data_IF_888104886095
#
_entry.id   IF_888104886095
#
_cell.length_a   1.000
_cell.length_b   1.000
_cell.length_c   1.000
_cell.angle_alpha   90.00
_cell.angle_beta   90.00
_cell.angle_gamma   90.00
#
_symmetry.space_group_name_H-M   'P 1'
#
loop_
_entity.id
_entity.type
_entity.pdbx_description
1 polymer ?
#
# COMPACT_ATOMS: atom_id res chain seq x y z
N UNK A 1 44.05 -5.63 -15.73
CA UNK A 1 43.05 -6.28 -16.25
C UNK A 1 42.35 -7.15 -15.01
N UNK A 2 41.18 -6.44 -14.42
CA UNK A 2 41.03 -6.83 -13.13
C UNK A 2 39.72 -8.00 -13.36
N UNK A 3 39.89 -8.92 -12.27
CA UNK A 3 39.31 -10.31 -12.63
C UNK A 3 37.44 -9.81 -12.32
N UNK A 4 37.32 -8.98 -12.08
CA UNK A 4 35.51 -8.11 -11.60
C UNK A 4 34.71 -8.46 -12.63
N UNK A 5 35.55 -8.49 -14.28
CA UNK A 5 34.59 -8.22 -14.98
C UNK A 5 34.01 -9.70 -15.74
N UNK A 6 34.15 -10.61 -15.24
CA UNK A 6 33.79 -12.14 -15.90
C UNK A 6 32.94 -12.17 -14.69
N UNK A 7 32.33 -12.07 -13.47
CA UNK A 7 31.13 -12.44 -12.92
C UNK A 7 29.78 -11.87 -13.25
N UNK A 8 30.07 -10.90 -14.16
CA UNK A 8 28.75 -9.94 -14.16
C UNK A 8 27.93 -10.25 -15.96
N UNK A 9 28.90 -11.38 -16.44
CA UNK A 9 28.47 -11.98 -17.84
C UNK A 9 27.59 -13.46 -18.08
N UNK A 10 27.44 -14.37 -16.49
CA UNK A 10 26.76 -15.73 -16.52
C UNK A 10 25.07 -15.53 -16.01
N UNK A 11 24.72 -14.47 -15.80
CA UNK A 11 22.98 -14.78 -15.46
C UNK A 11 22.08 -14.45 -16.23
N UNK A 12 22.44 -14.09 -17.99
CA UNK A 12 21.37 -14.20 -18.39
C UNK A 12 21.14 -14.86 -19.81
N UNK A 13 20.67 -16.07 -19.85
CA UNK A 13 20.94 -16.92 -21.21
C UNK A 13 20.70 -16.63 -21.74
N UNK A 14 21.57 -16.11 -23.14
CA UNK A 14 21.20 -16.05 -24.42
C UNK A 14 20.26 -16.70 -24.93
N UNK A 15 18.85 -16.07 -25.17
CA UNK A 15 17.49 -16.85 -25.93
C UNK A 15 17.46 -16.74 -26.78
N UNK A 16 17.93 -16.97 -28.34
CA UNK A 16 17.32 -17.12 -29.89
C UNK A 16 16.47 -18.43 -29.95
N UNK A 17 15.33 -18.03 -30.14
CA UNK A 17 14.24 -18.59 -30.76
C UNK A 17 12.70 -18.10 -30.02
N UNK A 18 11.84 -18.06 -30.96
CA UNK A 18 10.80 -17.74 -30.94
C UNK A 18 9.99 -18.23 -29.28
N UNK A 19 9.87 -16.69 -28.78
CA UNK A 19 9.60 -16.81 -26.98
C UNK A 19 8.36 -18.10 -26.90
N UNK A 20 7.49 -17.98 -27.97
CA UNK A 20 6.22 -18.99 -27.79
C UNK A 20 6.64 -19.87 -28.07
N UNK A 21 7.51 -20.80 -28.47
CA UNK A 21 7.75 -22.04 -28.85
C UNK A 21 8.36 -22.83 -27.49
N UNK A 22 8.63 -21.92 -26.79
CA UNK A 22 9.52 -22.56 -25.56
C UNK A 22 8.59 -22.42 -24.46
N UNK A 23 7.71 -22.47 -24.48
CA UNK A 23 6.97 -21.69 -23.25
C UNK A 23 5.95 -22.69 -23.03
N UNK A 24 5.78 -23.97 -22.05
CA UNK A 24 4.96 -24.82 -21.73
C UNK A 24 3.32 -23.87 -21.68
N UNK A 25 2.37 -23.82 -22.13
CA UNK A 25 0.82 -23.50 -22.11
C UNK A 25 0.25 -23.60 -20.41
N UNK A 26 0.87 -24.81 -19.68
CA UNK A 26 0.73 -24.11 -18.22
C UNK A 26 1.69 -23.20 -17.64
N UNK A 27 2.71 -22.49 -17.91
CA UNK A 27 3.37 -21.41 -17.39
C UNK A 27 2.80 -20.55 -18.07
N UNK A 28 2.10 -19.98 -19.17
CA UNK A 28 1.72 -18.89 -19.43
C UNK A 28 0.10 -18.71 -18.83
N UNK A 29 -0.59 -19.65 -18.61
CA UNK A 29 -1.72 -19.67 -17.88
C UNK A 29 -1.92 -18.88 -16.53
N UNK A 30 -0.21 -19.61 -16.00
CA UNK A 30 -0.04 -19.52 -14.28
C UNK A 30 0.65 -18.33 -14.35
N UNK A 31 1.00 -17.92 -15.38
CA UNK A 31 0.68 -16.53 -15.23
C UNK A 31 -0.33 -15.49 -15.39
N UNK A 32 -1.07 -15.15 -16.80
CA UNK A 32 -2.24 -15.26 -16.97
C UNK A 32 -3.60 -14.96 -16.48
N UNK A 33 -4.03 -16.27 -15.60
CA UNK A 33 -4.89 -16.26 -14.79
C UNK A 33 -4.61 -15.55 -13.45
N UNK A 34 -3.83 -15.48 -12.71
CA UNK A 34 -3.51 -14.67 -11.28
C UNK A 34 -3.15 -13.52 -11.32
N UNK A 35 -2.45 -12.96 -12.63
CA UNK A 35 -2.67 -11.60 -12.98
C UNK A 35 -4.02 -10.98 -13.82
N UNK A 36 -4.48 -11.49 -13.89
CA UNK A 36 -5.48 -11.15 -14.50
C UNK A 36 -6.91 -10.94 -13.47
N UNK A 37 -6.86 -12.39 -12.67
CA UNK A 37 -8.15 -12.35 -11.04
C UNK A 37 -7.25 -10.92 -10.50
N UNK A 38 -5.92 -10.83 -10.41
CA UNK A 38 -5.50 -9.13 -9.29
C UNK A 38 -5.67 -8.34 -10.55
N UNK A 39 -5.70 -8.03 -11.51
CA UNK A 39 -6.36 -7.00 -11.95
C UNK A 39 -7.96 -6.72 -11.88
N UNK A 40 -8.27 -7.67 -12.13
CA UNK A 40 -10.02 -7.25 -11.88
C UNK A 40 -10.35 -7.13 -10.23
N UNK A 41 -9.49 -7.57 -9.23
CA UNK A 41 -9.84 -7.48 -8.15
C UNK A 41 -9.19 -5.99 -7.38
N UNK A 42 -8.10 -5.38 -8.41
CA UNK A 42 -7.70 -4.62 -7.61
C UNK A 42 -7.74 -3.14 -8.40
N UNK A 43 -7.73 -3.44 -9.89
CA UNK A 43 -8.01 -1.92 -10.35
C UNK A 43 -9.07 -2.07 -10.96
N UNK A 44 -10.42 -2.98 -11.93
CA UNK A 44 -11.59 -2.87 -11.95
C UNK A 44 -12.68 -2.25 -10.87
N UNK A 45 -12.72 -0.96 -11.75
CA UNK A 45 -13.53 -0.41 -10.63
C UNK A 45 -14.96 -1.15 -11.11
N UNK A 46 -16.13 -1.19 -10.11
CA UNK A 46 -17.61 -1.86 -9.79
C UNK A 46 -18.48 -0.37 -9.50
N UNK A 47 -19.53 -0.23 -9.74
CA UNK A 47 -20.39 0.44 -8.93
C UNK A 47 -21.31 -0.26 -8.54
N UNK A 48 -21.54 -0.04 -6.90
CA UNK A 48 -22.23 -0.58 -6.07
C UNK A 48 -23.17 0.17 -5.03
N UNK A 49 -24.30 0.43 -5.46
CA UNK A 49 -25.58 1.25 -5.06
C UNK A 49 -24.71 2.88 -5.04
N UNK A 50 -24.86 3.34 -6.51
CA UNK A 50 -24.70 4.03 -7.13
C UNK A 50 -22.90 4.77 -6.68
N UNK A 51 -22.10 3.98 -5.81
CA UNK A 51 -20.51 4.54 -5.63
C UNK A 51 -19.91 3.40 -6.67
N UNK A 52 -18.77 3.94 -7.10
CA UNK A 52 -17.80 3.72 -7.97
C UNK A 52 -16.71 3.29 -6.57
N UNK A 53 -16.46 1.79 -6.43
CA UNK A 53 -15.20 1.04 -5.76
C UNK A 53 -14.92 -0.12 -6.71
N UNK A 54 -13.74 -0.73 -5.60
CA UNK A 54 -12.88 -1.72 -6.45
C UNK A 54 -13.41 -3.06 -5.67
N UNK A 55 -13.52 -4.28 -6.46
CA UNK A 55 -14.28 -5.37 -5.80
C UNK A 55 -13.54 -6.01 -4.55
N UNK A 56 -12.09 -5.81 -4.45
CA UNK A 56 -11.83 -6.13 -2.92
C UNK A 56 -12.29 -4.94 -2.25
N UNK A 57 -12.44 -4.23 -2.06
CA UNK A 57 -13.50 -3.13 -1.09
C UNK A 57 -14.68 -3.17 -1.09
N UNK A 58 -15.70 -4.27 -1.88
CA UNK A 58 -16.95 -4.44 -1.69
C UNK A 58 -17.16 -5.72 -0.86
N UNK A 59 -16.03 -6.46 -1.05
CA UNK A 59 -15.90 -7.98 -0.22
C UNK A 59 -15.42 -7.70 0.89
N UNK A 60 -14.70 -6.44 1.41
CA UNK A 60 -14.60 -6.10 3.05
C UNK A 60 -15.46 -5.72 3.10
N UNK A 61 -16.31 -4.78 2.93
CA UNK A 61 -17.66 -4.05 3.16
C UNK A 61 -18.61 -4.97 3.54
N UNK A 62 -19.07 -6.01 2.77
CA UNK A 62 -19.34 -7.44 3.00
C UNK A 62 -19.49 -8.17 4.31
N UNK A 63 -18.02 -8.41 4.39
CA UNK A 63 -17.02 -9.01 5.56
C UNK A 63 -17.43 -8.35 6.99
N UNK A 64 -17.27 -6.50 7.06
CA UNK A 64 -17.08 -6.00 7.61
C UNK A 64 -18.71 -5.95 8.45
N UNK A 65 -19.64 -5.98 7.49
CA UNK A 65 -21.29 -5.70 7.61
C UNK A 65 -21.69 -7.05 8.60
N UNK A 66 -21.31 -8.10 8.28
CA UNK A 66 -21.16 -9.54 8.96
C UNK A 66 -20.14 -9.38 10.39
N UNK A 67 -19.38 -8.60 10.81
CA UNK A 67 -18.83 -8.92 11.71
C UNK A 67 -18.14 -7.53 12.75
N UNK A 68 -19.54 -6.59 12.37
CA UNK A 68 -19.22 -5.59 12.60
C UNK A 68 -19.37 -4.96 14.05
N UNK A 69 -20.05 -6.50 15.31
CA UNK A 69 -19.45 -6.00 17.35
C UNK A 69 -18.16 -6.90 17.07
N UNK A 70 -17.64 -7.48 16.44
CA UNK A 70 -16.41 -8.45 16.58
C UNK A 70 -15.63 -6.83 15.91
N UNK A 71 -14.94 -6.69 15.29
CA UNK A 71 -14.34 -5.58 14.65
C UNK A 71 -13.34 -5.10 15.66
N UNK A 72 -14.22 -3.90 16.86
CA UNK A 72 -13.70 -3.09 17.35
C UNK A 72 -12.82 -3.50 18.51
N UNK A 73 -13.18 -5.03 18.98
CA UNK A 73 -12.87 -5.68 20.00
C UNK A 73 -11.47 -6.31 19.31
N UNK A 74 -11.21 -7.12 18.24
CA UNK A 74 -10.51 -6.92 16.79
C UNK A 74 -9.59 -6.76 17.30
N UNK A 75 -9.47 -5.28 16.70
CA UNK A 75 -8.93 -4.29 16.73
C UNK A 75 -7.92 -3.87 17.83
N UNK A 76 -8.61 -3.60 18.89
CA UNK A 76 -7.62 -3.58 20.22
C UNK A 76 -6.86 -4.56 20.56
N UNK A 77 -7.19 -6.01 20.24
CA UNK A 77 -6.25 -6.67 20.30
C UNK A 77 -4.77 -7.10 19.38
N UNK A 78 -5.30 -6.80 18.19
CA UNK A 78 -4.14 -6.37 17.25
C UNK A 78 -3.20 -5.32 18.00
N UNK A 79 -3.66 -4.35 17.93
CA UNK A 79 -3.04 -3.16 18.72
C UNK A 79 -2.05 -3.57 19.67
N UNK A 80 -2.82 -4.01 20.93
CA UNK A 80 -2.56 -4.58 21.73
C UNK A 80 -0.82 -5.14 21.72
N UNK A 81 -1.33 -6.46 20.85
CA UNK A 81 -0.45 -7.33 20.73
C UNK A 81 0.71 -6.81 19.71
N UNK A 82 0.43 -5.89 19.29
CA UNK A 82 1.77 -4.79 18.41
C UNK A 82 2.73 -4.26 19.07
N UNK A 83 1.78 -3.75 20.83
CA UNK A 83 2.56 -3.14 21.73
C UNK A 83 3.53 -3.23 22.12
N UNK A 84 2.73 -5.30 22.83
CA UNK A 84 3.84 -5.71 23.97
C UNK A 84 5.04 -6.43 23.18
N UNK A 85 4.54 -6.83 21.75
CA UNK A 85 5.33 -7.40 21.41
C UNK A 85 6.67 -6.22 20.56
N UNK A 86 6.01 -5.38 20.54
CA UNK A 86 6.84 -4.17 19.99
C UNK A 86 7.93 -3.83 21.44
N UNK A 87 7.41 -3.50 22.50
CA UNK A 87 8.17 -3.89 23.45
C UNK A 87 8.94 -4.67 24.10
N UNK A 88 8.79 -6.19 23.54
CA UNK A 88 9.13 -7.67 24.25
C UNK A 88 10.94 -7.05 23.63
N UNK A 89 10.59 -6.50 21.71
CA UNK A 89 11.70 -6.60 20.85
C UNK A 89 12.73 -5.86 21.22
N UNK A 90 12.69 -4.95 22.03
CA UNK A 90 13.72 -3.63 22.72
C UNK A 90 14.54 -4.49 23.57
N UNK A 91 13.90 -5.81 24.09
CA UNK A 91 14.97 -6.64 24.93
C UNK A 91 15.26 -7.84 24.08
N UNK A 92 15.31 -7.87 22.93
CA UNK A 92 16.18 -9.12 21.60
C UNK A 92 15.75 -10.20 22.89
N UNK A 93 14.45 -10.56 22.12
CA UNK A 93 14.30 -12.12 23.05
C UNK A 93 14.62 -13.24 21.95
N UNK A 94 15.21 -14.18 21.88
CA UNK A 94 15.14 -15.14 20.87
C UNK A 94 14.73 -15.09 19.95
N UNK A 95 13.07 -15.48 20.54
CA UNK A 95 12.19 -16.19 19.95
C UNK A 95 11.29 -14.92 18.72
N UNK A 96 11.83 -13.57 18.77
CA UNK A 96 11.85 -12.44 18.06
C UNK A 96 12.82 -12.64 16.54
N UNK A 97 13.82 -12.53 17.46
CA UNK A 97 15.47 -12.54 16.66
C UNK A 97 15.35 -13.55 16.00
N UNK A 98 15.41 -15.08 16.14
CA UNK A 98 15.38 -16.22 15.58
C UNK A 98 14.27 -16.27 14.06
N UNK A 99 12.97 -15.74 14.41
CA UNK A 99 12.20 -15.33 13.52
C UNK A 99 11.92 -14.06 12.50
N UNK A 100 12.58 -14.42 10.64
CA UNK A 100 12.52 -13.19 9.84
C UNK A 100 11.53 -12.64 9.94
N UNK A 101 10.02 -12.62 10.23
CA UNK A 101 8.99 -12.19 10.34
C UNK A 101 8.88 -11.35 11.71
N UNK A 102 9.15 -12.11 12.84
CA UNK A 102 9.24 -11.11 13.45
C UNK A 102 9.64 -10.45 14.38
N UNK A 103 11.20 -10.35 13.82
CA UNK A 103 12.00 -9.48 13.60
C UNK A 103 11.48 -8.10 12.93
N UNK A 104 11.35 -8.43 11.94
CA UNK A 104 11.16 -7.25 10.35
C UNK A 104 9.99 -6.63 10.55
N UNK A 105 9.22 -7.17 11.61
CA UNK A 105 8.01 -6.59 12.11
C UNK A 105 7.93 -6.06 13.31
N UNK A 106 8.47 -6.13 14.34
CA UNK A 106 8.78 -5.82 15.72
C UNK A 106 9.97 -5.13 16.11
N UNK A 107 10.96 -5.33 15.29
CA UNK A 107 12.01 -4.75 15.43
C UNK A 107 12.54 -3.23 15.18
N UNK A 108 11.67 -2.37 16.15
CA UNK A 108 11.66 -1.13 15.30
C UNK A 108 12.58 0.11 16.52
N UNK A 109 12.64 1.31 15.87
CA UNK A 109 12.89 2.08 16.68
C UNK A 109 12.51 2.55 18.13
N UNK A 110 12.55 2.84 19.07
CA UNK A 110 12.26 3.26 20.31
C UNK A 110 10.79 3.98 20.19
N UNK A 111 10.96 4.77 19.16
CA UNK A 111 9.92 5.90 18.93
C UNK A 111 8.79 5.47 18.36
N UNK A 112 9.01 4.36 17.86
CA UNK A 112 7.44 3.64 16.97
C UNK A 112 7.19 2.67 17.88
N UNK A 113 7.60 2.01 18.55
CA UNK A 113 7.72 1.38 20.10
C UNK A 113 6.30 2.39 20.96
N UNK A 114 6.93 3.79 20.91
CA UNK A 114 6.10 4.48 21.89
C UNK A 114 5.14 4.51 21.48
N UNK A 115 4.96 5.13 19.81
CA UNK A 115 3.69 5.31 18.90
C UNK A 115 2.71 3.98 19.19
N UNK A 116 3.30 2.89 18.85
CA UNK A 116 2.36 2.02 19.27
C UNK A 116 1.67 1.79 20.48
N UNK A 117 2.29 1.83 21.78
CA UNK A 117 1.69 1.75 23.46
C UNK A 117 0.86 3.17 23.27
N UNK A 118 1.02 3.99 22.48
CA UNK A 118 0.20 5.33 22.96
C UNK A 118 -1.16 4.81 22.11
N UNK A 119 -0.90 4.27 21.14
CA UNK A 119 -2.30 3.62 20.23
C UNK A 119 -3.07 2.38 20.99
N UNK A 120 -2.22 1.91 21.48
CA UNK A 120 -3.18 0.80 22.47
C UNK A 120 -4.28 1.15 23.37
N UNK A 121 -3.18 2.10 24.24
CA UNK A 121 -3.80 2.53 25.41
C UNK A 121 -4.98 3.45 24.72
N UNK A 122 -5.07 4.22 23.82
CA UNK A 122 -5.88 5.08 22.76
C UNK A 122 -7.59 3.94 22.62
N UNK A 123 -6.68 2.73 21.72
CA UNK A 123 -7.68 2.04 21.55
C UNK A 123 -8.85 1.64 22.32
N UNK A 124 -8.00 1.00 23.70
CA UNK A 124 -9.16 0.67 24.68
C UNK A 124 -9.69 1.89 25.79
N UNK A 125 -8.91 2.99 25.29
CA UNK A 125 -10.00 4.52 25.51
C UNK A 125 -11.45 4.37 25.07
N UNK A 126 -11.02 4.44 23.48
CA UNK A 126 -12.05 4.25 22.41
C UNK A 126 -12.92 3.29 22.63
N UNK A 127 -12.86 2.05 22.98
CA UNK A 127 -13.23 0.92 23.19
C UNK A 127 -14.23 0.96 24.23
N UNK A 128 -13.87 1.57 25.20
CA UNK A 128 -14.35 1.89 26.52
C UNK A 128 -15.23 2.80 26.59
N UNK A 129 -14.82 3.97 25.88
CA UNK A 129 -16.00 5.42 25.71
C UNK A 129 -17.34 4.31 24.91
N UNK A 130 -17.21 3.75 23.86
CA UNK A 130 -18.55 2.87 23.55
C UNK A 130 -19.44 2.37 24.18
N UNK A 131 -18.60 1.69 25.15
CA UNK A 131 -19.59 0.93 26.57
C UNK A 131 -19.61 1.28 27.38
N UNK A 132 -19.55 2.61 27.89
CA UNK A 132 -19.40 2.72 29.36
C UNK A 132 -20.24 4.42 28.76
N UNK A 133 -20.16 5.43 27.83
CA UNK A 133 -20.69 6.66 27.68
C UNK A 133 -20.07 7.87 28.80
N UNK A 134 -20.34 8.77 28.19
CA UNK A 134 -19.92 10.00 28.45
C UNK A 134 -19.09 10.01 30.09
N UNK A 135 -18.11 10.08 30.03
CA UNK A 135 -17.07 10.66 31.28
C UNK A 135 -16.05 11.69 30.56
N UNK A 136 -15.99 13.15 31.14
CA UNK A 136 -15.19 13.89 30.83
C UNK A 136 -13.90 13.82 30.54
N UNK A 137 -13.04 13.12 31.06
CA UNK A 137 -11.77 13.44 30.62
C UNK A 137 -11.28 11.91 29.60
N UNK A 138 -12.54 11.57 29.03
CA UNK A 138 -12.30 10.06 28.35
C UNK A 138 -12.89 10.72 26.92
N UNK A 139 -13.68 11.63 26.99
CA UNK A 139 -14.57 11.90 25.74
C UNK A 139 -13.32 12.82 25.16
N UNK A 140 -12.37 13.85 25.63
CA UNK A 140 -11.00 14.10 24.41
C UNK A 140 -10.66 12.67 23.77
N UNK A 141 -10.62 11.95 24.59
CA UNK A 141 -9.49 10.60 23.14
C UNK A 141 -10.49 9.73 22.86
N UNK A 142 -11.56 9.61 23.95
CA UNK A 142 -12.55 8.53 23.85
C UNK A 142 -14.20 8.94 23.05
N UNK A 143 -14.11 9.97 22.77
CA UNK A 143 -15.06 10.86 22.65
C UNK A 143 -15.55 10.45 20.76
N UNK A 144 -17.12 10.25 19.97
CA UNK A 144 -17.29 9.77 18.93
C UNK A 144 -16.82 10.85 17.83
N UNK A 145 -16.31 12.00 17.68
CA UNK A 145 -15.21 12.82 16.80
C UNK A 145 -13.93 12.35 17.12
N UNK A 146 -13.49 11.44 17.99
CA UNK A 146 -11.70 11.71 18.25
C UNK A 146 -11.34 9.65 17.88
N UNK A 147 -11.35 9.37 19.53
CA UNK A 147 -10.84 7.98 19.25
C UNK A 147 -12.02 7.37 18.59
N UNK A 148 -12.91 7.03 18.93
CA UNK A 148 -14.27 6.20 18.91
C UNK A 148 -14.40 6.36 17.32
N UNK A 149 -14.41 7.60 16.39
CA UNK A 149 -14.32 7.67 15.09
C UNK A 149 -12.82 7.00 14.34
N UNK A 150 -12.04 6.79 15.36
CA UNK A 150 -10.34 6.09 14.40
C UNK A 150 -10.58 4.62 14.95
N UNK A 151 -11.45 3.99 15.87
CA UNK A 151 -11.84 2.52 16.26
C UNK A 151 -12.72 2.26 15.40
N UNK A 152 -13.68 2.61 15.45
CA UNK A 152 -15.00 2.25 15.07
C UNK A 152 -15.31 2.60 13.18
N UNK A 153 -14.86 3.39 12.56
CA UNK A 153 -15.04 3.51 11.43
C UNK A 153 -13.42 3.54 10.20
N UNK A 154 -12.71 4.14 10.92
CA UNK A 154 -11.16 3.97 10.17
C UNK A 154 -10.21 2.03 10.37
N UNK A 155 -10.41 2.02 11.41
CA UNK A 155 -9.45 0.92 11.61
C UNK A 155 -10.27 -0.23 11.40
N UNK A 156 -11.20 -0.73 12.10
CA UNK A 156 -12.51 -1.74 11.72
C UNK A 156 -12.26 -1.97 10.13
N UNK A 157 -12.44 -0.87 9.09
CA UNK A 157 -12.43 -1.06 8.08
C UNK A 157 -10.81 -1.26 7.20
N UNK A 158 -10.12 -1.10 7.58
CA UNK A 158 -8.60 -0.77 7.59
C UNK A 158 -8.25 -2.53 7.86
N UNK A 159 -8.68 -3.31 8.98
CA UNK A 159 -8.03 -4.14 9.41
C UNK A 159 -8.93 -5.47 8.46
N UNK A 160 -9.68 -5.48 7.77
CA UNK A 160 -10.03 -6.11 7.02
C UNK A 160 -9.36 -5.86 5.53
N UNK A 161 -9.69 -4.65 4.63
CA UNK A 161 -9.00 -4.55 3.70
C UNK A 161 -7.31 -4.75 3.96
N UNK A 162 -6.50 -4.87 4.80
CA UNK A 162 -5.28 -5.51 5.13
C UNK A 162 -5.41 -6.40 5.03
N UNK A 163 -5.85 -7.22 5.85
CA UNK A 163 -6.47 -9.24 5.31
C UNK A 163 -6.33 -9.24 4.33
N UNK A 164 -7.08 -8.98 3.46
CA UNK A 164 -7.56 -8.94 2.08
C UNK A 164 -6.87 -8.76 0.96
N UNK A 165 -6.70 -7.65 1.47
CA UNK A 165 -5.25 -6.85 0.26
C UNK A 165 -3.75 -7.79 0.30
N UNK A 166 -3.75 -7.94 2.03
CA UNK A 166 -2.35 -9.05 2.05
C UNK A 166 -2.04 -10.26 1.49
N UNK A 167 -3.67 -10.83 1.54
CA UNK A 167 -3.86 -12.35 1.04
C UNK A 167 -3.88 -12.10 -0.43
N UNK A 168 -4.28 -10.88 -0.98
CA UNK A 168 -4.64 -11.01 -2.35
C UNK A 168 -3.31 -10.64 -2.90
N UNK A 169 -2.83 -9.75 -2.64
CA UNK A 169 -1.70 -9.07 -3.13
C UNK A 169 -0.40 -9.86 -3.92
N UNK A 170 -0.27 -11.49 -3.70
CA UNK A 170 0.67 -12.09 -4.11
C UNK A 170 -0.10 -12.06 -5.41
N UNK A 171 -1.27 -11.95 -5.80
CA UNK A 171 -1.97 -12.38 -7.81
C UNK A 171 -1.12 -11.20 -8.14
N UNK A 172 -0.77 -10.21 -7.90
CA UNK A 172 0.12 -9.06 -8.72
C UNK A 172 0.88 -8.90 -8.96
N UNK A 173 2.10 -9.78 -7.31
CA UNK A 173 3.45 -9.43 -6.72
C UNK A 173 3.99 -10.90 -7.50
N UNK A 174 3.52 -11.71 -7.73
CA UNK A 174 4.08 -13.08 -7.41
C UNK A 174 4.24 -13.96 -9.14
N UNK A 175 3.35 -13.41 -9.68
CA UNK A 175 2.59 -14.20 -10.98
C UNK A 175 3.22 -13.49 -12.29
N UNK A 176 4.10 -12.42 -11.50
CA UNK A 176 4.96 -11.79 -13.06
C UNK A 176 4.50 -10.62 -13.76
N UNK A 177 3.23 -10.14 -13.23
CA UNK A 177 2.34 -9.31 -13.86
C UNK A 177 3.04 -7.76 -13.61
N UNK A 178 3.78 -7.80 -12.70
CA UNK A 178 5.05 -6.34 -12.15
C UNK A 178 6.25 -6.49 -13.64
N UNK A 179 6.66 -7.80 -13.84
CA UNK A 179 7.69 -8.11 -14.82
C UNK A 179 7.25 -7.52 -16.13
N UNK A 180 6.19 -8.25 -16.60
CA UNK A 180 5.48 -8.09 -17.96
C UNK A 180 5.06 -6.26 -18.12
N UNK A 181 4.68 -5.80 -17.27
CA UNK A 181 4.24 -4.00 -17.16
C UNK A 181 5.32 -3.53 -17.05
N UNK A 182 6.65 -4.06 -16.21
CA UNK A 182 7.43 -3.53 -16.01
C UNK A 182 8.39 -2.99 -17.38
N UNK A 183 8.91 -4.10 -18.25
CA UNK A 183 9.53 -4.06 -19.08
C UNK A 183 8.55 -3.29 -20.35
N UNK A 184 7.34 -3.56 -20.51
CA UNK A 184 6.47 -2.64 -21.45
C UNK A 184 6.57 -1.07 -20.98
N UNK A 185 6.17 -0.44 -19.63
CA UNK A 185 5.96 0.86 -19.55
C UNK A 185 6.99 1.36 -19.15
N UNK A 186 8.95 0.35 -19.23
CA UNK A 186 9.70 1.23 -18.55
C UNK A 186 10.35 2.80 -19.00
N UNK A 187 9.95 2.54 -21.08
CA UNK A 187 10.48 3.70 -21.84
C UNK A 187 9.43 5.02 -21.52
N UNK A 188 8.16 4.72 -20.75
CA UNK A 188 7.22 5.69 -20.56
C UNK A 188 7.62 6.61 -19.17
N UNK A 189 7.67 5.50 -18.53
CA UNK A 189 7.51 5.66 -17.13
C UNK A 189 8.75 6.29 -16.65
N UNK A 190 10.03 5.74 -17.32
CA UNK A 190 11.31 6.62 -16.65
C UNK A 190 11.76 7.92 -17.37
N UNK A 191 11.16 8.77 -18.59
CA UNK A 191 11.56 9.64 -18.50
C UNK A 191 10.16 11.09 -18.15
N UNK A 192 9.07 10.36 -18.44
CA UNK A 192 7.90 11.19 -17.76
C UNK A 192 8.43 11.25 -16.04
N UNK A 193 8.15 10.78 -15.53
CA UNK A 193 7.99 10.40 -14.41
C UNK A 193 9.71 9.92 -13.05
N UNK A 194 10.26 9.45 -14.06
CA UNK A 194 11.99 8.96 -13.08
C UNK A 194 11.42 7.76 -12.24
N UNK A 195 10.61 7.19 -12.65
CA UNK A 195 10.35 5.78 -12.11
C UNK A 195 10.75 4.66 -12.88
N UNK A 196 10.89 3.13 -12.61
CA UNK A 196 10.78 2.04 -13.13
C UNK A 196 9.14 2.17 -13.77
N UNK A 197 8.98 1.06 -15.19
CA UNK A 197 7.63 0.96 -15.34
C UNK A 197 7.13 -0.35 -14.74
N UNK A 198 7.59 -1.26 -13.88
CA UNK A 198 6.45 -1.73 -12.92
C UNK A 198 6.18 -0.82 -11.93
N UNK A 199 6.42 0.60 -11.81
CA UNK A 199 5.63 1.66 -10.80
C UNK A 199 4.30 2.02 -11.85
N UNK A 200 4.04 1.50 -12.70
CA UNK A 200 2.66 1.90 -13.54
C UNK A 200 1.65 1.37 -12.37
N UNK A 201 1.77 -0.04 -12.25
CA UNK A 201 1.03 -0.96 -11.57
C UNK A 201 0.75 -0.23 -10.01
N UNK A 202 1.68 0.12 -9.06
CA UNK A 202 1.20 0.42 -8.13
C UNK A 202 0.64 1.75 -8.39
N UNK A 203 0.74 2.65 -9.34
CA UNK A 203 -0.19 3.87 -9.85
C UNK A 203 -1.33 3.99 -10.12
N UNK A 204 -1.35 2.80 -10.95
CA UNK A 204 -3.01 2.26 -11.04
C UNK A 204 -4.00 1.83 -9.83
N UNK A 205 -2.95 1.67 -8.99
CA UNK A 205 -4.04 0.60 -8.54
C UNK A 205 -4.17 1.35 -6.79
N UNK A 206 -3.33 2.20 -7.00
CA UNK A 206 -3.51 3.90 -5.72
C UNK A 206 -4.67 4.07 -6.50
N UNK A 207 -4.79 4.83 -7.45
CA UNK A 207 -6.03 5.82 -8.33
C UNK A 207 -6.95 5.53 -8.46
N UNK A 208 -7.02 4.48 -8.97
CA UNK A 208 -8.19 3.51 -9.15
C UNK A 208 -9.05 2.42 -8.48
N UNK A 209 -8.22 1.84 -7.26
CA UNK A 209 -8.39 1.55 -6.38
C UNK A 209 -8.17 2.24 -4.77
N UNK A 210 -7.32 1.82 -3.84
CA UNK A 210 -7.04 2.32 -2.53
C UNK A 210 -5.82 2.46 -2.63
N UNK A 211 -5.81 4.30 -2.44
CA UNK A 211 -4.00 4.59 -2.01
C UNK A 211 -3.37 3.95 -1.07
N UNK A 212 -4.09 3.77 0.20
CA UNK A 212 -3.27 2.59 0.88
C UNK A 212 -2.86 0.76 0.22
N UNK A 213 -3.31 0.39 -1.01
CA UNK A 213 -2.90 -0.76 -1.44
C UNK A 213 -1.78 -0.40 -2.08
N UNK A 214 -1.40 0.71 -2.92
CA UNK A 214 -0.88 1.20 -3.70
C UNK A 214 0.64 1.44 -3.50
N UNK A 215 0.48 2.04 -1.88
CA UNK A 215 1.46 2.10 -1.23
C UNK A 215 1.84 1.30 -0.35
N UNK A 216 1.16 0.12 -0.33
CA UNK A 216 1.91 -1.29 0.33
C UNK A 216 2.39 -1.91 -1.36
N UNK A 217 1.66 -1.89 -2.12
CA UNK A 217 2.95 -2.17 -3.05
C UNK A 217 4.17 -1.87 -3.13
N UNK A 218 4.20 -0.99 -3.01
CA UNK A 218 5.43 0.24 -3.45
C UNK A 218 6.63 0.04 -1.79
N UNK A 219 5.98 -0.34 -1.18
CA UNK A 219 6.83 -0.86 0.54
C UNK A 219 7.70 -2.69 -0.07
N UNK A 220 6.50 -3.12 -0.21
CA UNK A 220 6.92 -4.47 -0.63
C UNK A 220 8.23 -4.53 -1.84
N UNK A 221 8.01 -4.05 -2.79
CA UNK A 221 8.64 -3.49 -4.00
C UNK A 221 10.11 -3.04 -3.71
N UNK A 222 9.95 -1.55 -2.95
CA UNK A 222 11.25 -1.30 -2.05
C UNK A 222 11.84 -2.26 -1.40
N UNK A 223 11.15 -3.38 0.03
CA UNK A 223 12.10 -3.70 0.71
C UNK A 223 11.99 -5.34 -0.13
N UNK A 224 11.72 -5.68 -1.45
CA UNK A 224 12.24 -6.60 -2.08
C UNK A 224 13.59 -6.50 -2.53
N UNK A 225 14.22 -4.99 -3.01
CA UNK A 225 15.35 -4.48 -3.89
C UNK A 225 14.35 -3.76 -5.01
N UNK A 226 13.36 -3.73 -5.66
CA UNK A 226 12.84 -3.59 -7.02
C UNK A 226 13.24 -2.11 -7.27
N UNK A 227 12.68 -1.27 -6.35
CA UNK A 227 12.42 0.19 -5.87
C UNK A 227 14.15 0.69 -5.14
N UNK A 228 14.49 1.74 -5.78
CA UNK A 228 15.61 2.58 -4.81
C UNK A 228 14.66 3.37 -3.68
N UNK A 229 15.04 3.78 -2.76
CA UNK A 229 14.19 4.97 -2.15
C UNK A 229 14.17 5.81 -2.83
N UNK A 230 14.49 6.78 -3.35
CA UNK A 230 14.06 7.70 -4.50
C UNK A 230 12.89 7.07 -5.19
N UNK A 231 13.03 6.31 -5.78
CA UNK A 231 11.56 5.74 -6.37
C UNK A 231 10.56 5.14 -5.51
N UNK A 232 10.79 4.90 -4.41
CA UNK A 232 9.64 4.44 -3.82
C UNK A 232 8.79 5.85 -3.35
N UNK A 233 9.59 7.21 -3.06
CA UNK A 233 9.18 8.01 -2.43
C UNK A 233 8.61 8.65 -3.53
N UNK A 234 8.99 8.74 -4.77
CA UNK A 234 8.27 9.25 -5.47
C UNK A 234 6.15 8.45 -5.87
N UNK A 235 6.41 7.57 -6.35
CA UNK A 235 5.40 6.87 -6.29
C UNK A 235 4.58 6.52 -4.96
N UNK A 236 4.84 6.35 -3.83
CA UNK A 236 3.74 6.86 -2.59
C UNK A 236 3.67 8.10 -2.20
N UNK A 237 4.36 8.95 -2.39
CA UNK A 237 3.87 10.92 -2.23
C UNK A 237 3.18 11.13 -3.18
N UNK A 238 3.25 11.09 -5.06
CA UNK A 238 2.86 11.78 -5.80
C UNK A 238 1.63 10.91 -6.65
N UNK A 239 1.65 9.51 -6.65
CA UNK A 239 0.55 8.54 -6.77
C UNK A 239 -0.38 8.29 -6.29
N UNK A 240 -0.32 8.63 -5.25
CA UNK A 240 -0.51 7.57 -3.97
C UNK A 240 -1.68 8.67 -2.57
N UNK A 241 -1.72 10.06 -3.04
CA UNK A 241 -2.38 11.01 -3.13
C UNK A 241 -4.20 11.15 -3.17
N UNK A 242 -4.43 10.69 -4.40
CA UNK A 242 -6.09 10.31 -4.56
C UNK A 242 -6.52 8.94 -5.05
N UNK A 243 -7.61 8.69 -4.48
CA UNK A 243 -7.71 7.28 -4.93
C UNK A 243 -9.73 7.59 -5.61
N UNK A 244 -9.90 7.15 -6.55
CA UNK A 244 -11.63 7.45 -6.77
C UNK A 244 -11.93 7.01 -5.41
N UNK A 245 -12.61 6.19 -4.50
CA UNK A 245 -12.81 5.67 -3.67
C UNK A 245 -12.89 6.85 -2.46
N UNK A 246 -11.84 7.79 -2.09
CA UNK A 246 -11.97 9.15 -1.24
C UNK A 246 -12.19 9.57 -2.05
N UNK A 247 -12.24 10.37 -3.19
CA UNK A 247 -12.64 11.26 -3.91
C UNK A 247 -14.44 10.90 -3.52
N UNK A 248 -14.63 10.40 -3.68
CA UNK A 248 -16.35 9.88 -3.52
C UNK A 248 -16.50 10.35 -2.11
N UNK A 249 -15.98 9.61 -0.94
CA UNK A 249 -16.37 10.33 0.38
C UNK A 249 -16.58 12.07 0.78
N UNK A 250 -15.49 12.36 0.61
CA UNK A 250 -15.50 13.96 0.12
C UNK A 250 -16.20 14.26 -0.51
N UNK A 251 -16.63 14.45 -1.95
CA UNK A 251 -17.85 14.67 -2.38
C UNK A 251 -18.92 14.42 -1.27
N UNK A 252 -19.42 13.32 -0.90
CA UNK A 252 -20.59 12.97 -0.36
C UNK A 252 -20.40 13.93 0.89
N UNK A 253 -19.48 14.07 1.93
CA UNK A 253 -19.35 15.27 2.81
C UNK A 253 -19.51 16.40 2.58
N UNK A 254 -19.91 16.92 1.05
CA UNK A 254 -20.11 18.38 1.01
C UNK A 254 -21.05 18.29 -0.16
N UNK A 255 -21.92 17.54 -0.23
CA UNK A 255 -23.34 17.11 -1.02
C UNK A 255 -22.62 17.71 -2.34
N UNK A 256 -21.83 17.13 -3.03
CA UNK A 256 -21.54 17.97 -4.23
C UNK A 256 -21.03 16.36 -5.38
N UNK A 257 -21.28 15.74 -5.33
CA UNK A 257 -21.70 14.24 -6.05
C UNK A 257 -21.97 14.19 -7.32
N UNK A 258 -22.79 15.15 -7.84
CA UNK A 258 -23.35 15.40 -8.49
C UNK A 258 -22.02 16.04 -10.32
N UNK A 259 -20.76 16.66 -9.52
CA UNK A 259 -19.95 17.14 -10.09
C UNK A 259 -18.08 15.96 -9.92
N UNK A 260 -18.80 14.69 -9.58
CA UNK A 260 -17.70 13.80 -9.17
C UNK A 260 -16.80 13.53 -10.74
N UNK A 261 -17.63 13.34 -11.69
CA UNK A 261 -16.40 13.52 -13.25
C UNK A 261 -15.51 14.42 -13.47
N UNK A 262 -16.08 15.33 -13.29
CA UNK A 262 -15.25 16.44 -13.67
C UNK A 262 -14.25 16.70 -12.62
N UNK A 263 -14.59 16.46 -11.37
CA UNK A 263 -13.56 16.67 -10.11
C UNK A 263 -12.42 16.13 -10.02
N UNK A 264 -13.02 14.48 -10.39
CA UNK A 264 -12.50 13.58 -10.43
C UNK A 264 -11.05 13.23 -11.82
N UNK A 265 -11.51 13.95 -13.01
CA UNK A 265 -10.58 14.25 -13.88
C UNK A 265 -9.56 15.30 -13.81
N UNK A 266 -10.02 16.25 -13.31
CA UNK A 266 -9.23 17.54 -12.64
C UNK A 266 -8.13 17.18 -11.87
N UNK A 267 -8.88 15.96 -10.86
CA UNK A 267 -7.53 15.80 -9.93
C UNK A 267 -6.43 14.59 -10.41
N UNK A 268 -7.00 14.10 -11.56
CA UNK A 268 -5.97 13.30 -12.22
C UNK A 268 -5.28 13.92 -12.87
N UNK A 269 -5.61 14.85 -13.72
CA UNK A 269 -4.80 16.34 -14.61
C UNK A 269 -4.00 16.91 -13.73
N UNK A 270 -4.39 17.30 -12.67
CA UNK A 270 -2.83 17.86 -11.75
C UNK A 270 -2.69 16.85 -10.96
N UNK A 271 -2.89 15.89 -10.61
CA UNK A 271 -1.94 14.63 -10.70
C UNK A 271 -1.01 14.54 -11.57
N UNK A 272 -1.34 14.34 -12.36
CA UNK A 272 -0.22 14.02 -13.73
C UNK A 272 0.73 15.21 -13.46
N UNK A 273 0.44 16.19 -13.23
CA UNK A 273 1.08 17.61 -13.20
C UNK A 273 2.12 17.46 -12.43
N UNK A 274 1.81 17.48 -11.51
CA UNK A 274 2.37 17.08 -10.09
C UNK A 274 3.48 16.04 -10.40
N UNK A 275 3.26 14.55 -10.80
CA UNK A 275 4.06 13.81 -11.05
C UNK A 275 5.27 13.93 -12.06
N UNK A 276 4.59 14.81 -12.75
CA UNK A 276 5.87 15.43 -13.87
C UNK A 276 6.55 16.41 -12.81
N UNK A 277 6.34 17.11 -12.35
CA UNK A 277 7.55 18.21 -11.43
C UNK A 277 7.47 17.74 -10.55
N UNK A 278 7.15 17.07 -9.26
CA UNK A 278 7.87 16.62 -7.80
C UNK A 278 8.78 16.30 -8.04
N UNK A 279 9.00 14.95 -8.82
CA UNK A 279 10.36 14.17 -8.75
C UNK A 279 11.61 15.25 -9.02
N UNK A 280 11.42 16.13 -9.40
CA UNK A 280 12.50 16.85 -10.03
C UNK A 280 12.71 17.95 -9.64
N UNK A 281 11.94 18.34 -8.34
CA UNK A 281 12.06 19.39 -7.08
C UNK A 281 12.67 19.17 -5.81
N UNK A 282 13.38 19.77 -5.11
CA UNK A 282 13.78 19.57 -3.87
C UNK A 282 12.27 18.77 -3.12
N UNK A 283 12.29 18.12 -1.64
CA UNK A 283 13.39 17.44 -1.32
C UNK A 283 13.47 16.08 -2.15
N UNK A 284 12.39 15.50 -2.94
CA UNK A 284 12.76 14.62 -4.12
C UNK A 284 14.03 14.72 -5.20
N UNK A 285 13.90 15.36 -5.47
CA UNK A 285 15.07 15.51 -6.29
C UNK A 285 16.36 15.03 -5.44
N UNK A 286 16.79 15.52 -4.33
CA UNK A 286 17.99 15.29 -3.29
C UNK A 286 18.33 13.89 -3.07
N UNK A 287 16.57 13.32 -2.75
CA UNK A 287 16.82 12.16 -2.40
C UNK A 287 17.81 10.72 -2.94
N UNK A 288 18.59 10.23 -2.14
CA UNK A 288 19.37 9.20 -2.59
C UNK A 288 18.56 8.04 -3.07
N UNK A 289 19.28 7.71 -4.84
CA UNK A 289 18.91 6.33 -5.21
C UNK A 289 20.06 4.77 -5.03
N UNK A 290 19.28 5.10 -3.40
CA UNK A 290 19.83 3.32 -2.75
C UNK A 290 18.17 2.41 -2.63
N UNK A 291 19.09 1.40 -3.04
CA UNK A 291 18.26 0.22 -3.07
C UNK A 291 18.58 -0.68 -1.82
N UNK A 292 17.37 -1.10 -1.21
CA UNK A 292 17.46 -1.64 0.28
C UNK A 292 18.37 -3.30 0.00
N UNK A 293 17.87 -3.76 -0.88
CA UNK A 293 18.52 -5.04 -1.54
C UNK A 293 18.94 -4.93 -3.15
N UNK A 294 20.44 -5.30 -3.28
CA UNK A 294 20.69 -4.46 -4.53
C UNK A 294 20.64 -5.90 -5.43
N UNK A 295 20.86 -5.25 -6.99
CA UNK A 295 20.58 -6.45 -8.01
C UNK A 295 19.44 -7.21 -8.27
N UNK A 296 18.23 -6.76 -7.87
CA UNK A 296 16.94 -6.56 -8.73
C UNK A 296 16.45 -5.78 -9.29
N UNK A 297 16.94 -4.52 -9.81
CA UNK A 297 16.51 -3.66 -10.76
C UNK A 297 16.24 -4.32 -11.98
N UNK A 298 15.31 -3.62 -12.71
CA UNK A 298 15.19 -4.02 -14.03
C UNK A 298 15.64 -3.32 -15.01
N UNK A 299 16.21 -4.39 -16.22
CA UNK A 299 17.46 -3.33 -16.99
C UNK A 299 16.93 -2.17 -17.57
N UNK A 300 17.29 -1.14 -18.00
CA UNK A 300 16.47 0.09 -18.30
C UNK A 300 16.49 -0.02 -19.97
N UNK A 301 17.22 -0.84 -20.48
CA UNK A 301 17.71 -0.96 -21.93
C UNK A 301 17.03 -2.32 -22.63
N UNK A 302 16.37 -2.70 -23.18
CA UNK A 302 15.92 -3.90 -24.13
C UNK A 302 17.15 -4.88 -24.17
N UNK A 303 16.95 -6.06 -23.63
CA UNK A 303 18.54 -6.81 -23.49
C UNK A 303 18.59 -7.42 -24.98
N UNK A 304 20.07 -7.54 -25.50
CA UNK A 304 20.31 -8.45 -26.95
C UNK A 304 19.70 -9.29 -27.08
N UNK A 305 18.96 -9.76 -27.84
CA UNK A 305 17.98 -11.24 -28.66
C UNK A 305 16.84 -11.05 -28.22
N UNK A 306 16.33 -9.99 -28.03
CA UNK A 306 14.54 -9.68 -27.66
C UNK A 306 14.27 -8.55 -29.04
N UNK A 307 13.11 -9.30 -29.45
CA UNK A 307 12.55 -8.19 -30.77
C UNK A 307 11.59 -6.86 -30.03
N UNK A 308 11.06 -6.98 -28.87
CA UNK A 308 10.23 -6.37 -28.36
C UNK A 308 10.10 -6.15 -26.66
N UNK A 309 9.52 -5.14 -26.47
CA UNK A 309 9.73 -5.02 -24.68
C UNK A 309 8.48 -6.15 -24.42
N UNK A 310 7.41 -6.52 -24.78
CA UNK A 310 6.43 -7.33 -24.86
C UNK A 310 7.04 -8.41 -24.72
N UNK A 311 7.45 -9.49 -25.61
CA UNK A 311 8.32 -10.58 -25.36
C UNK A 311 9.46 -10.42 -24.29
N UNK A 312 9.91 -9.46 -23.92
CA UNK A 312 11.25 -9.94 -22.97
C UNK A 312 10.17 -9.46 -22.02
N UNK A 313 9.05 -8.97 -21.44
CA UNK A 313 8.51 -8.89 -20.21
C UNK A 313 7.69 -10.24 -20.09
N UNK A 314 6.86 -10.77 -21.06
CA UNK A 314 6.50 -12.28 -20.83
C UNK A 314 7.71 -13.34 -21.05
N UNK A 315 8.76 -13.22 -21.36
CA UNK A 315 10.19 -14.31 -20.57
C UNK A 315 9.77 -14.14 -19.39
N UNK A 316 10.10 -12.84 -18.41
CA UNK A 316 10.38 -12.40 -17.48
C UNK A 316 9.41 -13.08 -16.03
N UNK A 317 7.57 -12.61 -17.01
CA UNK A 317 6.76 -13.18 -16.24
C UNK A 317 6.93 -14.53 -16.21
N UNK A 318 6.93 -15.31 -17.04
CA UNK A 318 6.97 -17.08 -17.16
C UNK A 318 8.04 -17.41 -15.91
N UNK A 319 9.23 -17.07 -16.26
CA UNK A 319 9.89 -17.30 -15.22
C UNK A 319 10.36 -16.97 -14.22
N UNK A 320 9.53 -15.92 -13.73
CA UNK A 320 8.41 -15.88 -12.52
C UNK A 320 7.69 -16.93 -11.63
N UNK A 321 6.70 -17.24 -12.92
CA UNK A 321 5.87 -18.15 -12.82
C UNK A 321 6.50 -19.68 -12.42
N UNK A 322 7.89 -20.10 -13.00
CA UNK A 322 8.18 -21.44 -13.03
C UNK A 322 9.08 -21.31 -11.44
N UNK A 323 9.84 -20.08 -11.14
CA UNK A 323 10.10 -20.01 -9.94
C UNK A 323 8.99 -20.09 -8.35
N UNK A 324 7.74 -19.96 -8.43
CA UNK A 324 6.52 -19.85 -8.08
C UNK A 324 6.59 -21.34 -6.91
N UNK A 325 6.33 -21.73 -6.21
CA UNK A 325 5.97 -23.00 -5.06
C UNK A 325 4.71 -23.42 -5.10
N UNK A 326 3.85 -22.62 -5.52
CA UNK A 326 2.50 -23.02 -5.56
C UNK A 326 1.65 -22.55 -4.67
N UNK A 327 0.15 -22.94 -4.43
CA UNK A 327 -0.34 -22.40 -3.69
C UNK A 327 0.11 -22.28 -2.05
N UNK A 328 0.66 -22.33 -1.11
CA UNK A 328 1.49 -22.83 -0.05
C UNK A 328 2.00 -21.47 -0.03
N UNK A 329 2.85 -21.09 -0.64
CA UNK A 329 3.85 -20.09 -0.60
C UNK A 329 2.66 -18.50 -0.94
N UNK A 330 1.94 -19.06 -1.61
CA UNK A 330 0.69 -17.77 -2.20
C UNK A 330 0.54 -17.25 -0.38
N UNK A 331 0.18 -18.23 0.07
CA UNK A 331 -0.79 -18.21 1.33
C UNK A 331 0.24 -17.63 2.41
N UNK A 332 1.49 -18.74 2.29
CA UNK A 332 2.48 -18.03 3.26
C UNK A 332 2.90 -16.26 2.82
N UNK A 333 2.98 -16.07 1.57
CA UNK A 333 3.32 -14.49 1.52
C UNK A 333 2.33 -13.48 1.81
N UNK A 334 0.71 -14.35 1.67
CA UNK A 334 -0.66 -13.00 1.82
C UNK A 334 -0.62 -13.40 3.20
N UNK A 335 -0.32 -14.37 4.52
CA UNK A 335 -0.42 -14.31 5.91
C UNK A 335 1.28 -12.80 6.19
N UNK A 336 2.31 -12.92 5.89
CA UNK A 336 2.92 -12.64 5.96
C UNK A 336 2.59 -11.09 6.04
N UNK A 337 2.57 -10.90 4.69
CA UNK A 337 1.89 -9.30 4.14
C UNK A 337 0.52 -8.49 5.32
N UNK A 338 -0.02 -9.06 5.19
CA UNK A 338 -1.45 -9.48 6.34
C UNK A 338 -0.82 -8.49 7.37
N UNK A 339 -0.32 -9.53 8.05
CA UNK A 339 0.65 -9.79 9.38
C UNK A 339 1.16 -8.32 9.86
N UNK A 340 2.27 -8.29 8.80
CA UNK A 340 2.89 -6.64 8.48
C UNK A 340 1.96 -5.59 8.97
N UNK A 341 1.04 -5.41 8.32
CA UNK A 341 0.06 -4.04 7.85
C UNK A 341 -0.54 -4.27 9.23
N UNK A 342 -0.93 -5.34 9.98
CA UNK A 342 -1.93 -5.38 11.12
C UNK A 342 -0.86 -4.70 12.22
N UNK A 343 -0.13 -5.53 12.03
CA UNK A 343 0.96 -5.03 13.69
C UNK A 343 1.93 -3.75 13.81
N UNK A 344 1.88 -3.46 11.76
CA UNK A 344 2.97 -2.39 11.89
C UNK A 344 2.14 -1.37 11.27
N UNK A 345 0.71 -0.64 11.03
CA UNK A 345 0.24 0.31 10.03
C UNK A 345 -1.13 0.36 11.25
N UNK A 346 -1.64 -0.55 12.11
CA UNK A 346 -3.22 -0.01 12.60
C UNK A 346 -2.79 0.25 13.90
N UNK A 347 -2.07 0.15 14.98
CA UNK A 347 -1.36 0.96 15.51
C UNK A 347 -1.32 2.63 15.65
N UNK A 348 -0.11 2.38 14.77
CA UNK A 348 0.31 3.84 14.33
C UNK A 348 -0.99 4.90 13.68
N UNK A 349 -1.95 4.39 12.73
CA UNK A 349 -3.23 5.24 12.21
C UNK A 349 -3.89 5.09 14.26
N UNK A 350 -4.05 4.69 14.89
CA UNK A 350 -4.74 4.74 15.83
C UNK A 350 -4.03 5.96 16.73
N UNK A 351 -2.98 5.70 16.99
CA UNK A 351 -2.24 6.78 17.52
C UNK A 351 -2.27 8.18 17.34
N UNK A 352 -1.68 8.33 15.81
CA UNK A 352 -1.67 9.49 14.80
C UNK A 352 -2.84 10.07 14.48
N UNK A 353 -3.97 8.85 14.12
CA UNK A 353 -5.40 9.69 13.89
C UNK A 353 -6.44 10.20 15.17
N UNK A 354 -6.30 9.68 16.20
CA UNK A 354 -6.67 10.18 17.40
C UNK A 354 -5.83 11.55 17.87
N UNK A 355 -4.77 11.82 17.32
CA UNK A 355 -4.03 13.07 17.86
C UNK A 355 -4.52 13.65 17.30
N UNK A 356 -4.51 13.43 15.84
CA UNK A 356 -4.61 14.28 14.33
C UNK A 356 -6.58 14.92 14.70
N UNK A 357 -7.38 14.42 15.62
CA UNK A 357 -8.87 14.83 15.56
C UNK A 357 -8.84 15.43 16.52
N UNK A 358 -8.24 15.05 17.52
CA UNK A 358 -7.62 15.77 18.83
C UNK A 358 -7.32 17.07 18.66
N UNK A 359 -6.69 17.43 18.12
CA UNK A 359 -5.80 18.67 17.46
C UNK A 359 -6.80 19.41 16.43
N UNK A 360 -7.33 18.70 15.72
CA UNK A 360 -8.62 19.39 15.39
C UNK A 360 -9.33 20.09 15.66
N UNK A 361 -10.19 19.38 16.58
CA UNK A 361 -11.63 19.22 17.02
C UNK A 361 -11.39 20.34 18.47
N UNK A 362 -9.95 20.04 19.33
CA UNK A 362 -10.09 20.67 20.84
C UNK A 362 -8.74 22.38 20.27
N UNK A 363 -8.67 22.59 19.37
CA UNK A 363 -7.60 23.39 18.97
C UNK A 363 -8.28 24.43 18.00
N UNK A 364 -7.73 25.62 17.79
CA UNK A 364 -8.68 26.58 16.64
C UNK A 364 -6.88 26.42 15.75
N UNK A 365 -6.15 25.70 15.64
CA UNK A 365 -4.91 25.56 14.73
C UNK A 365 -5.28 25.65 13.57
N UNK A 366 -6.43 24.86 13.02
CA UNK A 366 -7.08 24.57 11.78
C UNK A 366 -8.14 25.52 11.15
N UNK A 367 -8.52 26.66 12.31
CA UNK A 367 -9.36 27.30 11.98
C UNK A 367 -8.67 28.82 10.89
N UNK A 368 -7.16 28.89 11.13
CA UNK A 368 -6.29 29.91 11.12
C UNK A 368 -5.48 29.14 10.04
N UNK A 369 -5.28 28.11 9.54
CA UNK A 369 -4.64 27.19 8.51
C UNK A 369 -5.17 27.76 7.45
N UNK A 370 -7.01 27.41 7.57
CA UNK A 370 -7.62 27.49 6.30
C UNK A 370 -9.09 27.84 6.74
N UNK A 371 -9.12 29.61 6.55
CA UNK A 371 -10.34 30.16 7.01
C UNK A 371 -11.30 30.06 5.72
N UNK A 372 -12.20 29.41 5.96
CA UNK A 372 -13.46 29.39 5.05
C UNK A 372 -14.20 30.62 5.16
N UNK A 373 -14.68 31.01 4.27
CA UNK A 373 -15.69 32.82 4.37
C UNK A 373 -16.90 31.99 4.92
N UNK A 374 -17.20 30.38 4.97
CA UNK A 374 -18.66 29.96 5.50
C UNK A 374 -18.35 29.52 6.87
N UNK A 375 -17.21 29.34 7.21
CA UNK A 375 -16.88 29.08 8.80
C UNK A 375 -17.16 30.69 9.56
N UNK A 376 -17.27 31.75 9.22
CA UNK A 376 -16.99 33.22 10.30
C UNK A 376 -18.55 33.35 9.97
N UNK A 377 -19.53 32.58 9.30
CA UNK A 377 -21.29 32.85 9.90
C UNK A 377 -21.94 32.08 10.61
N UNK A 378 -20.92 30.85 11.43
CA UNK A 378 -21.59 30.23 12.43
C UNK A 378 -20.58 30.67 13.29
N UNK A 379 -19.88 31.54 14.23
CA UNK A 379 -19.49 31.93 14.93
C UNK A 379 -20.09 33.49 15.87
#
# INVERSE_FOLDING_TARGET
MQKSDILHFCIYPRVKRSVLEKYNWKHILGFVIPSILGVVLFMIPVEVDGTWTVIVKVIADLIGSCMADFLPILCCIIVTISAVLGVAALFHPKFIDEHPLMYNTFSTTPAWVIIRVIGAVFAWIAFAGVLVGDGEPLQIIGGEDTGTFVLGDLLTVLVIIFFLAGLLLPLLLDFGLLEFIGALLTKVMRPLFKIPGRGAVDCVTSWIGDGTLGVMLTCNQYESGYYSAREASIISTTFSAVSITFSIVVLAQVDLMQYFGPYYMLICLVGIICALIVPRIPPLSLKKDTYLVEGKAMPETLPEGYNSSAQYGLSLAVERVKGHRGIGQFLENGIKNAAGMWFGVLPVVMCVGTLALMLANYTTCLLYTSPSPRDRSLS
#
